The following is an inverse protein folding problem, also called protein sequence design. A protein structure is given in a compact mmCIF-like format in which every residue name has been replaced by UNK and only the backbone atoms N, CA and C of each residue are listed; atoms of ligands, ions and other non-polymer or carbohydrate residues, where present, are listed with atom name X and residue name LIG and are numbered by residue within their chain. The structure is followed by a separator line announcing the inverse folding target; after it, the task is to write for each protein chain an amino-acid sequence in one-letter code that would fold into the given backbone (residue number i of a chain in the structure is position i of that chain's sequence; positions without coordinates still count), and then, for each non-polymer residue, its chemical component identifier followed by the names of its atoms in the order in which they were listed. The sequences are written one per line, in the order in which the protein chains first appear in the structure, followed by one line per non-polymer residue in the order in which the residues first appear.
data_IF_054682512985
#
_entry.id   IF_054682512985
#
_cell.length_a   1.000
_cell.length_b   1.000
_cell.length_c   1.000
_cell.angle_alpha   90.00
_cell.angle_beta   90.00
_cell.angle_gamma   90.00
#
_symmetry.space_group_name_H-M   'P 1'
#
loop_
_entity.id
_entity.type
_entity.pdbx_description
1 polymer ?
#
# COMPACT_ATOMS: atom_id res chain seq x y z
N UNK A 1 -25.87 5.71 22.19
CA UNK A 1 -25.20 6.59 21.69
C UNK A 1 -24.94 6.59 20.28
N UNK A 2 -25.73 7.45 19.02
CA UNK A 2 -25.26 6.81 17.82
C UNK A 2 -24.41 7.67 17.19
N UNK A 3 -23.26 7.31 16.80
CA UNK A 3 -22.27 8.61 16.08
C UNK A 3 -22.66 8.48 14.40
N UNK A 4 -23.06 9.43 13.96
CA UNK A 4 -23.16 9.54 12.61
C UNK A 4 -22.16 10.29 12.09
N UNK A 5 -21.15 9.80 11.01
CA UNK A 5 -19.86 10.18 9.72
C UNK A 5 -20.49 11.79 9.20
N UNK A 6 -19.65 12.20 8.66
CA UNK A 6 -19.70 13.07 7.61
C UNK A 6 -20.42 12.90 6.33
N UNK A 7 -20.60 11.37 5.73
CA UNK A 7 -21.41 10.50 4.36
C UNK A 7 -22.72 10.19 5.83
N UNK A 8 -23.06 10.60 6.17
CA UNK A 8 -24.57 9.88 6.75
C UNK A 8 -25.57 8.77 7.42
N UNK A 9 -24.23 8.23 7.61
CA UNK A 9 -23.90 6.36 8.10
C UNK A 9 -24.06 6.26 9.42
N UNK A 10 -25.12 5.96 10.17
CA UNK A 10 -25.21 6.01 11.80
C UNK A 10 -24.33 4.46 12.30
N UNK A 11 -23.37 4.74 12.84
CA UNK A 11 -22.50 3.37 13.16
C UNK A 11 -22.86 3.72 14.34
N UNK A 12 -23.67 2.27 14.88
CA UNK A 12 -23.88 2.22 16.47
C UNK A 12 -22.32 1.54 17.27
N UNK A 13 -21.79 2.02 18.23
CA UNK A 13 -20.83 1.77 19.12
C UNK A 13 -20.48 0.19 18.95
N UNK A 14 -21.36 -0.57 19.12
CA UNK A 14 -21.27 -2.16 19.18
C UNK A 14 -20.70 -2.67 18.21
N UNK A 15 -21.17 -2.11 16.60
CA UNK A 15 -20.28 -2.58 15.58
C UNK A 15 -18.91 -2.17 15.21
N UNK A 16 -18.58 -0.86 15.73
CA UNK A 16 -17.64 -0.32 15.73
C UNK A 16 -16.25 -0.56 15.57
N UNK A 17 -16.39 -1.61 17.26
CA UNK A 17 -14.82 -2.06 17.92
C UNK A 17 -14.30 -2.98 16.91
N UNK A 18 -14.59 -3.76 15.82
CA UNK A 18 -13.59 -4.91 14.87
C UNK A 18 -12.86 -4.14 14.46
N UNK A 19 -14.17 -2.98 13.22
CA UNK A 19 -13.29 -1.64 12.58
C UNK A 19 -11.96 -1.01 13.34
N UNK A 20 -12.54 -0.16 14.66
CA UNK A 20 -11.18 0.82 14.95
C UNK A 20 -10.88 -0.61 15.41
N UNK A 21 -10.33 -1.78 15.85
CA UNK A 21 -8.90 -2.54 16.16
C UNK A 21 -8.45 -2.73 15.19
N UNK A 22 -9.18 -2.57 14.03
CA UNK A 22 -8.50 -3.04 12.37
C UNK A 22 -7.73 -2.01 12.08
N UNK A 23 -8.24 -0.69 12.36
CA UNK A 23 -7.17 0.41 11.82
C UNK A 23 -6.49 0.77 12.82
N UNK A 24 -6.59 0.78 14.03
CA UNK A 24 -5.46 0.82 15.07
C UNK A 24 -4.05 -0.08 14.90
N UNK A 25 -4.80 -1.26 14.72
CA UNK A 25 -3.33 -2.17 14.78
C UNK A 25 -2.69 -1.77 13.02
N UNK A 26 -3.20 -1.42 12.00
CA UNK A 26 -2.59 -1.18 11.02
C UNK A 26 -2.37 -0.05 10.44
N UNK A 27 -2.55 1.03 10.94
CA UNK A 27 -2.08 2.42 11.12
C UNK A 27 -0.34 2.78 11.75
N UNK A 28 0.06 3.37 11.15
CA UNK A 28 1.64 3.91 11.47
C UNK A 28 1.58 4.33 12.42
N UNK A 29 2.12 4.62 13.60
CA UNK A 29 2.50 5.03 14.77
C UNK A 29 3.45 6.01 14.33
N UNK A 30 3.40 7.63 14.73
CA UNK A 30 4.19 8.73 14.47
C UNK A 30 5.84 8.27 14.86
N UNK A 31 6.17 7.91 16.00
CA UNK A 31 7.26 7.74 16.38
C UNK A 31 8.31 6.46 16.12
N UNK A 32 7.35 5.53 15.91
CA UNK A 32 8.10 4.34 15.51
C UNK A 32 8.09 3.90 13.69
N UNK A 33 7.23 4.69 12.89
CA UNK A 33 7.11 4.73 11.57
C UNK A 33 6.39 2.62 11.37
N UNK A 34 6.25 2.41 12.19
CA UNK A 34 5.95 0.72 12.24
C UNK A 34 4.14 1.09 13.12
N UNK A 35 3.42 -0.19 12.35
CA UNK A 35 2.47 -0.52 13.04
C UNK A 35 2.48 -1.21 13.63
N UNK A 36 1.40 -1.45 15.01
CA UNK A 36 1.41 -2.26 16.35
C UNK A 36 1.13 -3.63 15.68
N UNK A 37 0.79 -4.27 14.56
CA UNK A 37 1.02 -5.22 14.22
C UNK A 37 1.96 -5.71 13.82
N UNK A 38 2.94 -5.05 12.92
CA UNK A 38 4.12 -5.69 12.55
C UNK A 38 5.30 -5.18 13.36
N UNK A 39 4.98 -5.02 14.79
CA UNK A 39 5.84 -4.85 16.06
C UNK A 39 5.60 -6.00 17.00
N UNK A 40 4.29 -6.22 17.18
CA UNK A 40 3.88 -7.32 17.92
C UNK A 40 4.19 -8.96 17.23
N UNK A 41 3.45 -9.01 16.00
CA UNK A 41 2.91 -9.90 14.81
C UNK A 41 4.64 -10.31 14.85
N UNK A 42 5.22 -9.54 13.61
CA UNK A 42 6.12 -9.28 12.86
C UNK A 42 5.50 -8.93 10.94
N UNK A 43 4.31 -8.92 11.30
CA UNK A 43 3.42 -8.60 9.90
C UNK A 43 2.25 -7.95 9.96
N UNK A 44 1.86 -7.61 9.09
CA UNK A 44 0.36 -6.93 9.15
C UNK A 44 -0.87 -7.05 8.24
N UNK A 45 -1.51 -7.51 8.99
CA UNK A 45 -3.16 -8.35 8.60
C UNK A 45 -3.92 -7.35 6.68
N UNK A 46 -3.80 -8.97 6.06
CA UNK A 46 -4.52 -8.57 4.54
C UNK A 46 -5.46 -7.36 4.59
N UNK A 47 -5.97 -6.01 4.71
CA UNK A 47 -7.00 -5.39 4.45
C UNK A 47 -7.89 -5.71 3.23
N UNK A 48 -9.29 -5.27 3.54
CA UNK A 48 -10.07 -5.58 2.93
C UNK A 48 -9.80 -5.07 1.27
N UNK A 49 -8.77 -3.85 1.29
CA UNK A 49 -8.32 -2.78 -0.28
C UNK A 49 -7.21 -4.14 -0.89
N UNK A 50 -6.16 -4.72 -0.06
CA UNK A 50 -5.20 -5.54 -0.88
C UNK A 50 -5.80 -6.59 -1.48
N UNK A 51 -7.39 -7.56 -0.81
CA UNK A 51 -8.27 -8.63 -1.64
C UNK A 51 -8.48 -7.70 -2.88
N UNK A 52 -8.97 -6.66 -3.33
CA UNK A 52 -9.39 -5.89 -4.40
C UNK A 52 -8.53 -5.60 -5.59
N UNK A 53 -6.74 -5.90 -4.88
CA UNK A 53 -5.70 -5.76 -5.52
C UNK A 53 -5.07 -7.22 -6.16
N UNK A 54 -5.76 -8.34 -5.66
CA UNK A 54 -5.67 -9.58 -6.21
C UNK A 54 -6.02 -9.56 -7.94
N UNK A 55 -6.63 -8.71 -8.61
CA UNK A 55 -6.52 -8.79 -9.99
C UNK A 55 -5.60 -7.49 -11.09
N UNK A 56 -4.97 -6.85 -9.96
CA UNK A 56 -3.38 -6.22 -10.49
C UNK A 56 -2.79 -7.33 -10.17
N UNK A 57 -1.69 -7.10 -11.97
CA UNK A 57 -0.98 -7.80 -11.62
C UNK A 57 0.56 -7.65 -10.58
N UNK A 58 0.61 -8.66 -10.07
CA UNK A 58 1.35 -8.52 -9.31
C UNK A 58 2.82 -8.18 -9.87
N UNK A 59 3.09 -7.28 -9.94
CA UNK A 59 4.54 -7.16 -10.97
C UNK A 59 5.84 -7.02 -9.80
N UNK A 60 6.12 -8.51 -9.83
CA UNK A 60 7.67 -9.17 -8.80
C UNK A 60 8.19 -7.89 -8.89
N UNK A 61 8.92 -7.44 -7.67
CA UNK A 61 9.69 -6.44 -7.26
C UNK A 61 10.68 -6.33 -8.35
N UNK A 62 11.51 -7.07 -8.63
CA UNK A 62 12.41 -7.60 -9.55
C UNK A 62 12.27 -7.16 -10.96
N UNK A 63 10.88 -7.17 -11.55
CA UNK A 63 10.40 -6.88 -13.12
C UNK A 63 10.10 -5.55 -12.94
N UNK A 64 10.21 -4.93 -11.74
CA UNK A 64 9.76 -3.63 -11.84
C UNK A 64 11.02 -2.86 -11.86
N UNK A 65 12.21 -3.06 -11.50
CA UNK A 65 13.43 -2.78 -11.16
C UNK A 65 14.34 -3.40 -12.89
N UNK A 66 13.69 -4.59 -13.68
CA UNK A 66 14.07 -5.10 -14.77
C UNK A 66 13.30 -3.80 -15.83
N UNK A 67 12.30 -3.48 -15.85
CA UNK A 67 11.22 -2.42 -16.25
C UNK A 67 12.33 -1.36 -16.27
N UNK A 68 12.94 -0.47 -15.29
CA UNK A 68 13.57 0.45 -15.27
C UNK A 68 14.90 0.63 -15.71
N UNK A 69 15.73 -0.40 -15.16
CA UNK A 69 17.02 -1.10 -16.03
C UNK A 69 17.14 -0.95 -17.51
N UNK A 70 15.81 -1.72 -17.81
CA UNK A 70 15.58 -1.42 -19.84
C UNK A 70 15.35 -0.60 -20.16
N UNK A 71 14.59 0.10 -19.65
CA UNK A 71 14.11 1.68 -20.15
C UNK A 71 14.96 2.48 -20.10
N UNK A 72 16.15 2.47 -19.05
CA UNK A 72 18.03 3.49 -18.94
C UNK A 72 18.72 2.87 -20.00
N UNK A 73 18.38 1.86 -20.44
CA UNK A 73 19.53 0.85 -21.14
C UNK A 73 18.98 2.00 -23.04
N UNK A 74 17.59 1.78 -22.90
CA UNK A 74 17.14 2.48 -24.25
C UNK A 74 17.55 3.92 -24.60
N UNK A 75 17.07 4.18 -23.50
CA UNK A 75 18.02 5.83 -23.49
C UNK A 75 19.09 6.30 -23.95
N UNK A 76 20.05 5.56 -23.25
CA UNK A 76 21.53 5.54 -23.27
C UNK A 76 21.60 5.20 -24.81
N UNK A 77 21.17 3.93 -25.38
CA UNK A 77 21.10 3.78 -26.63
C UNK A 77 21.16 4.91 -27.75
N UNK A 78 19.80 5.22 -27.37
CA UNK A 78 19.31 6.28 -28.62
C UNK A 78 19.82 7.26 -28.46
N UNK A 79 20.66 8.15 -27.36
CA UNK A 79 21.61 8.74 -27.33
C UNK A 79 22.97 8.87 -27.71
N UNK A 80 23.45 7.61 -27.45
CA UNK A 80 24.93 7.56 -28.15
C UNK A 80 24.37 7.36 -29.73
N UNK A 81 23.73 7.23 -30.53
CA UNK A 81 23.29 6.99 -32.19
C UNK A 81 23.20 8.41 -32.45
N UNK A 82 22.79 9.29 -31.25
CA UNK A 82 22.59 10.68 -31.96
C UNK A 82 23.65 11.56 -31.46
N UNK A 83 24.98 11.46 -31.13
CA UNK A 83 26.25 11.62 -30.81
C UNK A 83 26.86 11.28 -31.84
N UNK A 84 26.88 10.32 -32.54
CA UNK A 84 27.56 9.90 -33.73
C UNK A 84 27.09 10.32 -34.59
N UNK A 85 25.99 11.26 -35.15
CA UNK A 85 25.91 11.98 -35.91
C UNK A 85 26.33 13.47 -36.25
#
# INVERSE_FOLDING_TARGET
MEYKDNEGYTHSWVTLPPEVQMAYNTSQHTNTVKSPSLVEKGWNPLLPVDHLKKNLLTIHPTAKDFHYMWKKACDTASKCIAEEK
#
